data_IF_718413329392
#
_entry.id   IF_718413329392
#
_cell.length_a   1.000
_cell.length_b   1.000
_cell.length_c   1.000
_cell.angle_alpha   90.00
_cell.angle_beta   90.00
_cell.angle_gamma   90.00
#
_symmetry.space_group_name_H-M   'P 1'
#
loop_
_entity.id
_entity.type
_entity.pdbx_description
1 polymer ?
#
# COMPACT_ATOMS: atom_id res chain seq x y z
N UNK A 1 28.30 -16.35 0.03
CA UNK A 1 27.56 -17.47 0.60
C UNK A 1 25.68 -17.67 -0.25
N UNK A 2 25.30 -17.31 -0.67
CA UNK A 2 23.92 -17.00 -0.95
C UNK A 2 24.35 -18.40 -2.56
N UNK A 3 25.46 -18.00 -3.48
CA UNK A 3 25.23 -18.91 -4.82
C UNK A 3 25.80 -20.43 -4.21
N UNK A 4 26.73 -19.96 -3.02
CA UNK A 4 26.85 -21.60 -2.17
C UNK A 4 25.89 -22.83 -1.35
N UNK A 5 25.16 -21.72 -0.92
CA UNK A 5 23.80 -21.82 -0.28
C UNK A 5 22.77 -22.64 -1.58
N UNK A 6 22.71 -22.22 -2.56
CA UNK A 6 21.80 -22.81 -3.38
C UNK A 6 22.51 -23.52 -4.36
N UNK A 7 24.09 -23.79 -4.59
CA UNK A 7 24.12 -24.93 -5.06
C UNK A 7 24.35 -26.36 -4.33
N UNK A 8 24.20 -26.19 -2.83
CA UNK A 8 24.57 -26.98 -1.24
C UNK A 8 23.28 -27.50 -1.60
N UNK A 9 21.66 -26.88 -1.62
CA UNK A 9 20.48 -27.35 -1.86
C UNK A 9 20.29 -27.35 -3.26
N UNK A 10 20.96 -28.10 -4.22
CA UNK A 10 20.81 -28.21 -5.95
C UNK A 10 19.77 -27.23 -6.39
N UNK A 11 19.57 -25.81 -5.64
CA UNK A 11 18.49 -24.78 -6.29
C UNK A 11 18.94 -24.43 -7.86
N UNK A 12 18.47 -24.06 -8.44
CA UNK A 12 18.90 -23.38 -9.83
C UNK A 12 19.07 -21.79 -9.40
N UNK A 13 19.97 -21.92 -10.22
CA UNK A 13 20.40 -20.07 -10.06
C UNK A 13 20.74 -19.85 -11.74
N UNK A 14 19.67 -18.49 -11.62
CA UNK A 14 19.69 -18.58 -12.96
C UNK A 14 21.30 -16.94 -13.67
N UNK A 15 21.21 -16.55 -14.74
CA UNK A 15 22.41 -16.24 -14.89
C UNK A 15 21.93 -14.81 -14.76
N UNK A 16 20.99 -14.09 -14.69
CA UNK A 16 20.49 -13.01 -14.33
C UNK A 16 20.61 -12.93 -12.69
N UNK A 17 21.06 -14.06 -11.91
CA UNK A 17 20.92 -13.87 -10.25
C UNK A 17 22.26 -13.71 -10.39
N UNK A 18 23.00 -14.54 -11.38
CA UNK A 18 24.46 -14.49 -10.38
C UNK A 18 25.13 -13.33 -11.10
N UNK A 19 24.73 -12.81 -12.49
CA UNK A 19 25.37 -11.27 -12.65
C UNK A 19 24.92 -10.39 -12.34
N UNK A 20 23.62 -10.47 -11.48
CA UNK A 20 23.31 -8.94 -10.36
C UNK A 20 24.89 -8.53 -9.83
N UNK A 21 24.87 -9.85 -9.14
CA UNK A 21 26.12 -9.44 -7.54
C UNK A 21 27.23 -8.70 -8.46
N UNK A 22 27.76 -8.60 -9.44
CA UNK A 22 28.72 -8.92 -10.37
C UNK A 22 28.37 -7.05 -10.89
N UNK A 23 27.03 -6.56 -11.21
CA UNK A 23 26.86 -5.72 -11.35
C UNK A 23 26.77 -4.49 -10.50
N UNK A 24 25.67 -5.02 -9.10
CA UNK A 24 25.43 -4.03 -8.60
C UNK A 24 27.27 -3.83 -7.91
N UNK A 25 27.98 -4.81 -7.88
CA UNK A 25 29.38 -4.58 -7.06
C UNK A 25 30.05 -3.30 -8.00
N UNK A 26 30.47 -3.84 -9.48
CA UNK A 26 31.01 -2.71 -10.80
C UNK A 26 30.17 -0.87 -9.98
N UNK A 27 28.91 -0.85 -10.32
CA UNK A 27 28.02 0.06 -9.80
C UNK A 27 28.27 0.94 -8.68
N UNK A 28 28.73 -0.27 -7.24
CA UNK A 28 29.74 0.59 -6.38
C UNK A 28 30.86 1.18 -6.86
N UNK A 29 31.52 0.53 -7.12
CA UNK A 29 33.19 1.11 -7.70
C UNK A 29 32.99 2.35 -8.21
N UNK A 30 32.04 2.58 -9.15
CA UNK A 30 32.08 3.08 -10.29
C UNK A 30 31.07 4.40 -10.17
N UNK A 31 30.12 4.80 -8.22
CA UNK A 31 29.79 5.75 -7.95
C UNK A 31 30.95 6.26 -6.48
N UNK A 32 31.88 5.09 -6.58
CA UNK A 32 32.93 6.09 -5.49
C UNK A 32 33.89 6.87 -6.61
N UNK A 33 34.23 5.90 -7.43
CA UNK A 33 35.11 6.25 -8.71
C UNK A 33 34.55 8.01 -9.13
N UNK A 34 33.15 8.08 -9.47
CA UNK A 34 32.82 9.62 -10.12
C UNK A 34 31.74 10.73 -8.79
N UNK A 35 31.34 9.94 -8.38
CA UNK A 35 30.65 10.61 -6.73
C UNK A 35 31.21 10.35 -5.32
N UNK A 36 32.32 9.92 -4.91
CA UNK A 36 32.87 9.83 -3.79
C UNK A 36 31.94 9.40 -2.70
N UNK A 37 31.19 7.90 -3.45
CA UNK A 37 30.21 7.48 -2.79
C UNK A 37 30.58 6.44 -1.88
N UNK A 38 31.22 6.32 -0.44
CA UNK A 38 31.83 5.80 0.27
C UNK A 38 30.97 4.68 0.97
N UNK A 39 29.79 4.73 1.04
CA UNK A 39 28.75 4.32 1.96
C UNK A 39 27.56 3.55 1.00
N UNK A 40 27.78 2.17 1.14
CA UNK A 40 26.02 1.81 0.58
C UNK A 40 25.66 0.97 1.60
N UNK A 41 24.28 0.99 2.04
CA UNK A 41 22.80 1.00 2.48
C UNK A 41 21.56 0.30 1.94
N UNK A 42 21.73 -1.42 2.44
CA UNK A 42 20.48 -1.48 2.03
C UNK A 42 19.90 -2.42 3.26
N UNK A 43 18.63 -3.50 2.91
CA UNK A 43 18.43 -4.62 3.54
C UNK A 43 19.48 -5.70 3.67
N UNK A 44 18.97 -6.06 4.82
CA UNK A 44 20.15 -7.61 4.97
C UNK A 44 19.84 -8.73 3.84
N UNK A 45 19.26 -8.91 3.06
CA UNK A 45 19.00 -9.29 2.05
C UNK A 45 20.44 -9.25 0.71
N UNK A 46 20.93 -7.58 0.94
CA UNK A 46 21.88 -6.96 -0.25
C UNK A 46 23.20 -6.80 0.81
N UNK A 47 23.27 -7.54 1.77
CA UNK A 47 24.57 -7.83 2.03
C UNK A 47 25.56 -8.73 1.53
N UNK A 48 25.67 -9.50 0.80
CA UNK A 48 26.30 -10.31 0.04
C UNK A 48 26.46 -9.25 -1.43
N UNK A 49 25.81 -8.85 -1.78
CA UNK A 49 25.78 -7.71 -3.03
C UNK A 49 26.86 -6.15 -2.50
N UNK A 50 26.39 -5.92 -1.56
CA UNK A 50 27.23 -4.93 -0.89
C UNK A 50 29.03 -5.17 -0.80
N UNK A 51 28.89 -6.35 0.11
CA UNK A 51 30.08 -6.88 0.43
C UNK A 51 31.29 -6.99 -0.84
N UNK A 52 30.26 -7.53 -1.89
CA UNK A 52 31.52 -7.74 -3.15
C UNK A 52 31.92 -6.54 -3.85
N UNK A 53 31.32 -5.38 -3.20
CA UNK A 53 31.50 -4.36 -4.05
C UNK A 53 32.63 -3.30 -2.97
N UNK A 54 32.55 -3.71 -2.23
CA UNK A 54 33.26 -3.38 -1.29
C UNK A 54 34.60 -3.87 -1.36
N UNK A 55 34.88 -5.69 -1.54
CA UNK A 55 35.94 -6.32 -2.03
C UNK A 55 36.74 -5.79 -3.41
N UNK A 56 35.66 -5.46 -4.36
CA UNK A 56 36.08 -5.14 -5.78
C UNK A 56 36.70 -3.53 -5.44
N UNK A 57 36.52 -2.66 -5.33
CA UNK A 57 36.93 -1.68 -4.50
C UNK A 57 38.17 -1.53 -4.51
N UNK A 58 38.47 -2.21 -3.47
CA UNK A 58 39.87 -2.46 -2.35
C UNK A 58 40.79 -3.20 -3.33
N UNK A 59 40.31 -4.65 -4.26
CA UNK A 59 41.28 -5.07 -4.78
C UNK A 59 41.97 -4.39 -6.09
N UNK A 60 41.06 -3.63 -6.70
CA UNK A 60 41.00 -2.74 -8.11
C UNK A 60 41.81 -1.31 -7.61
N UNK A 61 41.33 -0.64 -6.97
CA UNK A 61 41.41 0.48 -6.38
C UNK A 61 42.46 0.85 -5.24
N UNK A 62 42.55 -0.43 -4.01
CA UNK A 62 42.95 -0.34 -3.02
C UNK A 62 42.67 0.60 -2.03
N UNK A 63 41.26 1.19 -1.99
CA UNK A 63 40.11 1.90 -1.24
C UNK A 63 39.05 1.08 -0.52
N UNK A 64 39.09 1.71 0.63
CA UNK A 64 38.15 0.97 1.92
C UNK A 64 36.84 1.88 1.56
N UNK A 65 36.12 1.03 1.12
CA UNK A 65 34.37 1.28 0.52
C UNK A 65 33.45 0.68 2.14
N UNK A 66 32.54 1.43 2.46
CA UNK A 66 31.86 0.47 3.87
C UNK A 66 30.33 0.27 3.38
N UNK A 67 29.65 -0.72 4.34
CA UNK A 67 28.53 -1.28 4.21
C UNK A 67 27.40 -1.08 4.91
N UNK A 68 26.06 -0.71 5.07
CA UNK A 68 25.76 -0.61 6.26
C UNK A 68 24.36 -1.49 5.83
N UNK A 69 23.44 -3.01 6.60
CA UNK A 69 22.81 -3.25 6.66
C UNK A 69 21.41 -3.07 7.84
N UNK A 70 20.40 -3.05 7.72
CA UNK A 70 19.05 -3.36 8.22
C UNK A 70 18.27 -4.40 8.23
N UNK A 71 17.61 -4.76 9.36
CA UNK A 71 16.39 -5.89 9.12
C UNK A 71 15.82 -5.60 8.17
N UNK A 72 15.01 -6.68 7.48
CA UNK A 72 13.66 -5.99 6.77
C UNK A 72 12.37 -5.99 7.34
N UNK A 73 11.94 -4.74 7.15
CA UNK A 73 10.70 -4.75 7.70
C UNK A 73 9.34 -5.67 7.51
N UNK A 74 9.17 -6.36 8.43
CA UNK A 74 8.30 -6.97 8.06
C UNK A 74 6.69 -7.06 8.94
N UNK A 75 5.51 -7.43 8.43
CA UNK A 75 4.50 -7.26 9.24
C UNK A 75 4.53 -8.41 10.23
N UNK A 76 3.56 -8.59 11.40
CA UNK A 76 3.59 -9.72 12.53
C UNK A 76 2.82 -10.92 11.57
N UNK A 77 2.54 -11.21 10.71
CA UNK A 77 2.15 -12.53 9.74
C UNK A 77 3.47 -12.76 8.89
N UNK A 78 4.46 -11.96 9.29
CA UNK A 78 6.06 -12.43 8.15
C UNK A 78 5.65 -12.31 6.91
N UNK A 79 4.49 -11.23 6.33
CA UNK A 79 5.05 -10.96 5.25
C UNK A 79 6.19 -9.83 5.10
N UNK A 80 6.53 -8.95 4.12
CA UNK A 80 7.85 -8.06 3.78
C UNK A 80 6.78 -6.77 3.68
N UNK A 81 7.22 -5.75 4.73
CA UNK A 81 6.18 -4.19 4.85
C UNK A 81 6.21 -3.86 3.12
N UNK A 82 4.86 -2.99 3.03
CA UNK A 82 5.21 -2.06 1.33
C UNK A 82 4.39 -3.59 0.28
N UNK A 83 4.66 -4.71 0.57
CA UNK A 83 3.68 -5.81 -0.71
C UNK A 83 2.68 -6.20 -0.09
N UNK A 84 1.49 -5.92 -0.76
CA UNK A 84 0.09 -6.80 -0.05
C UNK A 84 -0.09 -7.93 -0.98
N UNK A 85 -0.83 -8.46 -1.13
CA UNK A 85 -1.63 -9.51 -1.84
C UNK A 85 -2.42 -8.93 -3.40
N UNK A 86 -2.54 -7.22 -3.20
CA UNK A 86 -2.95 -6.43 -3.97
C UNK A 86 -2.25 -5.82 -4.99
N UNK A 87 -0.74 -6.58 -4.60
CA UNK A 87 0.47 -5.35 -4.88
C UNK A 87 1.44 -4.49 -3.83
N UNK A 88 2.05 -2.98 -4.45
CA UNK A 88 2.83 -2.70 -3.68
C UNK A 88 1.68 -1.71 -3.40
N UNK A 89 2.45 -0.94 -1.97
CA UNK A 89 1.78 0.01 -1.21
C UNK A 89 2.02 1.63 -1.86
N UNK A 90 1.93 2.42 -3.02
CA UNK A 90 2.40 3.42 -3.45
C UNK A 90 2.70 4.52 -2.99
N UNK A 91 3.52 5.29 -2.95
CA UNK A 91 3.83 6.64 -2.29
C UNK A 91 2.92 7.92 -3.22
N UNK A 92 3.04 7.73 -4.70
CA UNK A 92 2.34 8.05 -5.33
C UNK A 92 0.86 8.43 -5.64
N UNK A 93 0.42 9.29 -5.43
CA UNK A 93 -1.07 9.77 -5.73
C UNK A 93 -2.13 9.21 -6.71
N UNK A 94 -1.51 9.57 -7.43
CA UNK A 94 -1.99 9.03 -9.11
C UNK A 94 -1.90 7.25 -9.07
N UNK A 95 -1.59 6.45 -8.56
CA UNK A 95 -1.24 4.85 -8.29
C UNK A 95 -2.17 4.48 -6.65
N UNK A 96 -2.05 5.48 -6.03
CA UNK A 96 -2.97 5.18 -5.02
C UNK A 96 -3.17 6.30 -3.90
N UNK A 97 -4.58 6.57 -4.06
CA UNK A 97 -5.04 7.88 -3.62
C UNK A 97 -4.97 7.96 -2.20
N UNK A 98 -4.70 9.31 -1.27
CA UNK A 98 -4.67 9.86 -0.24
C UNK A 98 -5.00 8.87 0.53
N UNK A 99 -6.41 8.86 0.47
CA UNK A 99 -7.77 8.00 1.13
C UNK A 99 -7.23 6.49 1.68
N UNK A 100 -7.00 5.72 0.39
CA UNK A 100 -6.57 4.70 0.16
C UNK A 100 -5.36 4.03 0.65
N UNK A 101 -4.11 5.13 1.31
CA UNK A 101 -3.00 5.40 1.91
C UNK A 101 -3.24 5.40 3.12
N UNK A 102 -3.87 6.20 3.33
CA UNK A 102 -4.51 6.32 5.03
C UNK A 102 -5.19 5.17 5.39
N UNK A 103 -6.05 4.51 4.65
CA UNK A 103 -7.02 3.39 4.82
C UNK A 103 -5.97 2.16 5.11
N UNK A 104 -4.72 2.01 4.40
CA UNK A 104 -4.01 1.25 4.58
C UNK A 104 -3.15 1.11 5.66
N UNK A 105 -2.74 2.02 6.25
CA UNK A 105 -2.34 2.43 7.53
C UNK A 105 -2.99 2.27 8.78
N UNK A 106 -4.35 2.61 8.19
CA UNK A 106 -5.56 2.24 9.21
C UNK A 106 -6.10 1.03 9.47
N UNK A 107 -5.45 -0.37 8.79
CA UNK A 107 -5.94 -1.36 8.59
C UNK A 107 -4.68 -2.09 9.29
N UNK A 108 -3.62 -1.70 9.77
CA UNK A 108 -2.59 -2.36 10.24
C UNK A 108 -2.93 -3.19 11.72
N UNK A 109 -2.37 -4.11 11.44
CA UNK A 109 -2.50 -5.17 12.58
C UNK A 109 -1.96 -4.46 14.00
N UNK A 110 -3.12 -4.87 14.85
CA UNK A 110 -2.53 -4.64 16.49
C UNK A 110 -0.93 -4.42 16.84
N UNK A 111 -0.75 -5.78 16.57
CA UNK A 111 0.83 -5.89 16.91
C UNK A 111 2.32 -5.03 16.24
N UNK A 112 1.30 -4.60 15.18
CA UNK A 112 2.04 -3.64 14.17
C UNK A 112 2.12 -2.31 14.44
N UNK A 113 1.81 -1.77 15.47
CA UNK A 113 1.41 -0.43 15.58
C UNK A 113 2.09 0.39 15.84
N UNK A 114 2.81 -0.19 17.17
CA UNK A 114 3.37 1.08 17.89
C UNK A 114 5.15 0.62 17.15
N UNK A 115 5.66 -0.05 16.06
CA UNK A 115 7.19 -0.14 15.77
C UNK A 115 6.48 0.22 14.79
N UNK A 116 5.32 0.34 13.87
CA UNK A 116 5.33 1.16 12.71
C UNK A 116 5.06 2.65 12.82
N UNK A 117 4.68 3.37 14.35
CA UNK A 117 4.87 4.51 14.66
C UNK A 117 6.39 5.00 15.24
N UNK A 118 6.79 3.83 15.21
CA UNK A 118 8.53 4.31 15.68
C UNK A 118 9.39 4.29 14.48
N UNK A 119 8.38 4.13 12.86
CA UNK A 119 9.70 3.87 11.85
C UNK A 119 8.74 5.10 10.16
N UNK A 120 7.48 5.31 10.53
CA UNK A 120 7.00 5.44 9.55
C UNK A 120 6.47 7.00 10.34
N UNK A 121 6.35 7.53 11.24
CA UNK A 121 6.32 8.83 12.04
C UNK A 121 7.63 9.79 12.28
N UNK A 122 7.28 10.81 12.59
CA UNK A 122 7.85 11.88 13.00
C UNK A 122 7.61 12.30 15.00
N UNK A 123 7.01 11.07 15.55
CA UNK A 123 6.25 11.72 16.84
C UNK A 123 7.17 11.34 17.35
N UNK A 124 7.79 12.19 18.82
CA UNK A 124 8.32 12.05 20.16
C UNK A 124 8.13 10.50 20.66
N UNK A 125 9.65 9.86 20.84
CA UNK A 125 9.49 8.73 21.46
C UNK A 125 8.44 8.25 22.66
N UNK A 126 8.28 9.72 23.36
CA UNK A 126 6.99 9.64 24.82
C UNK A 126 6.18 9.50 24.74
N UNK A 127 5.53 10.06 23.11
CA UNK A 127 3.79 10.05 22.63
C UNK A 127 3.94 8.30 22.34
N UNK A 128 4.74 7.77 21.83
CA UNK A 128 4.42 6.88 21.21
C UNK A 128 4.56 5.69 22.78
N UNK A 129 5.21 5.97 23.40
CA UNK A 129 5.55 5.49 24.46
C UNK A 129 3.72 4.97 25.37
N UNK A 130 3.08 6.65 24.90
CA UNK A 130 1.96 6.71 25.99
C UNK A 130 0.79 5.78 25.08
N UNK A 131 0.90 5.61 23.80
CA UNK A 131 -0.12 5.31 22.70
C UNK A 131 0.53 3.42 22.62
N UNK A 132 1.91 2.76 22.96
CA UNK A 132 1.88 1.32 23.22
C UNK A 132 1.04 0.79 24.59
N UNK A 133 0.83 1.65 25.37
CA UNK A 133 0.05 1.57 26.86
C UNK A 133 -1.34 1.21 26.05
N UNK A 134 -2.04 1.43 25.00
CA UNK A 134 -3.31 1.58 24.71
C UNK A 134 -3.90 -0.28 24.64
N UNK A 135 -4.84 -0.34 24.85
CA UNK A 135 -5.05 -1.65 24.38
C UNK A 135 -6.85 -2.12 23.90
N UNK A 136 -7.12 -2.96 23.66
CA UNK A 136 -8.23 -3.18 22.94
C UNK A 136 -9.11 -2.69 21.71
N UNK A 137 -10.14 -1.89 22.00
CA UNK A 137 -10.54 -0.98 21.36
C UNK A 137 -9.87 0.52 21.16
N UNK A 138 -9.31 0.48 22.42
CA UNK A 138 -8.18 1.90 22.31
C UNK A 138 -6.82 2.03 21.42
N UNK A 139 -6.59 0.73 20.72
CA UNK A 139 -5.21 0.89 20.08
C UNK A 139 -6.09 1.48 18.85
N UNK A 140 -7.30 1.77 18.56
CA UNK A 140 -7.97 2.00 16.99
C UNK A 140 -7.34 3.66 17.26
N UNK A 141 -7.35 4.39 18.31
CA UNK A 141 -6.40 5.48 17.69
C UNK A 141 -5.22 5.28 18.05
N UNK A 142 -4.46 5.02 18.56
CA UNK A 142 -2.84 4.48 17.63
C UNK A 142 -2.69 4.20 16.14
N UNK A 143 -3.86 3.59 15.97
CA UNK A 143 -3.74 2.93 14.67
C UNK A 143 -4.50 4.91 13.92
N UNK A 144 -5.28 5.35 13.95
CA UNK A 144 -6.11 6.82 13.49
C UNK A 144 -4.65 7.63 13.36
N UNK A 145 -3.70 7.97 14.34
CA UNK A 145 -2.66 8.54 14.83
C UNK A 145 -1.67 8.17 13.36
N UNK A 146 -1.36 6.46 13.22
CA UNK A 146 -0.58 6.35 12.53
C UNK A 146 -0.48 6.69 11.31
N UNK A 147 -1.91 6.23 10.67
CA UNK A 147 -2.38 6.74 9.32
C UNK A 147 -2.75 8.08 9.20
N UNK A 148 -2.64 8.97 9.74
CA UNK A 148 -2.71 10.64 10.06
C UNK A 148 -1.38 10.81 9.90
N UNK A 149 -0.42 10.36 10.46
CA UNK A 149 1.32 11.30 10.89
C UNK A 149 1.87 10.65 9.31
N UNK A 150 1.62 9.00 8.97
CA UNK A 150 1.94 8.43 7.78
C UNK A 150 1.87 9.59 6.40
N UNK A 151 0.61 9.70 6.13
CA UNK A 151 0.00 10.23 5.27
C UNK A 151 0.26 11.01 5.24
N UNK A 152 0.20 12.31 6.18
CA UNK A 152 0.81 13.95 6.59
C UNK A 152 2.09 13.50 6.11
N UNK A 153 3.33 12.91 6.55
CA UNK A 153 4.36 12.71 5.61
C UNK A 153 4.65 12.18 4.55
N UNK A 154 3.68 11.74 3.68
CA UNK A 154 3.80 11.33 1.99
C UNK A 154 3.23 12.09 1.62
N UNK A 155 2.01 12.79 1.55
CA UNK A 155 0.92 13.38 0.74
C UNK A 155 0.78 14.89 1.42
N UNK A 156 1.03 15.47 2.39
CA UNK A 156 0.75 16.33 3.24
C UNK A 156 -0.24 16.53 3.69
N UNK A 157 -0.06 17.58 4.83
CA UNK A 157 -0.86 17.54 5.69
C UNK A 157 -2.57 17.83 5.32
N UNK A 158 -2.65 18.56 4.37
CA UNK A 158 -4.09 19.02 3.77
C UNK A 158 -4.73 17.31 3.30
N UNK A 159 -4.41 16.55 2.88
CA UNK A 159 -4.52 14.91 2.29
C UNK A 159 -4.57 14.25 3.50
N UNK A 160 -3.76 14.67 4.51
CA UNK A 160 -4.30 13.65 5.45
C UNK A 160 -5.02 13.99 6.18
N UNK A 161 -5.50 15.38 6.93
CA UNK A 161 -6.88 15.74 7.04
C UNK A 161 -8.30 15.78 6.52
N UNK A 162 -7.96 15.81 4.79
CA UNK A 162 -9.26 15.42 4.06
C UNK A 162 -9.06 13.73 4.24
N UNK A 163 -8.22 12.65 4.00
CA UNK A 163 -8.67 11.47 4.31
C UNK A 163 -8.93 11.27 5.84
N UNK A 164 -9.29 11.36 6.50
CA UNK A 164 -9.18 11.44 8.11
C UNK A 164 -10.52 11.93 8.44
N UNK A 165 -10.67 13.03 7.90
CA UNK A 165 -12.29 13.08 7.97
C UNK A 165 -13.39 12.44 7.41
N UNK A 166 -13.22 11.31 5.77
CA UNK A 166 -13.62 10.78 4.81
C UNK A 166 -13.90 9.89 5.70
N UNK A 167 -12.46 9.22 6.61
CA UNK A 167 -12.61 8.01 7.19
C UNK A 167 -13.55 8.03 8.43
N UNK A 168 -13.98 9.08 8.71
CA UNK A 168 -15.35 9.27 10.11
C UNK A 168 -16.15 9.43 9.74
N UNK A 169 -16.60 10.09 7.84
CA UNK A 169 -17.95 10.37 8.18
C UNK A 169 -18.10 9.28 7.23
N UNK A 170 -17.36 8.41 7.26
CA UNK A 170 -18.29 6.98 6.57
C UNK A 170 -18.36 6.12 7.70
N UNK A 171 -17.42 5.55 8.68
CA UNK A 171 -17.80 4.94 10.09
C UNK A 171 -18.62 5.50 11.01
N UNK A 172 -19.04 6.88 11.40
CA UNK A 172 -19.64 7.62 11.78
C UNK A 172 -21.15 7.95 11.41
N UNK A 173 -21.29 8.67 10.26
CA UNK A 173 -22.31 9.15 10.01
C UNK A 173 -22.74 8.35 8.74
N UNK A 174 -22.11 7.49 8.31
CA UNK A 174 -23.09 7.16 6.96
C UNK A 174 -22.76 7.95 5.59
N UNK A 175 -22.23 8.84 5.31
CA UNK A 175 -22.22 9.95 4.77
C UNK A 175 -21.16 9.71 3.82
N UNK A 176 -21.24 10.48 2.28
CA UNK A 176 -20.37 10.40 1.45
C UNK A 176 -19.35 11.13 1.53
N UNK A 177 -18.12 11.26 1.38
CA UNK A 177 -17.04 12.46 1.38
C UNK A 177 -16.30 12.67 0.26
N UNK A 178 -16.29 13.75 -0.29
CA UNK A 178 -15.32 14.13 -1.31
C UNK A 178 -14.03 13.33 -1.71
N UNK A 179 -13.40 13.05 -0.45
CA UNK A 179 -12.08 12.82 -0.52
C UNK A 179 -12.48 11.06 -0.95
N UNK A 180 -13.42 10.43 -1.45
CA UNK A 180 -13.36 9.30 -1.55
C UNK A 180 -12.85 9.26 -3.31
N UNK A 181 -11.92 7.90 -3.88
CA UNK A 181 -11.20 7.69 -5.14
C UNK A 181 -12.87 8.11 -5.70
N UNK A 182 -12.88 8.79 -7.18
CA UNK A 182 -13.91 9.34 -8.07
C UNK A 182 -13.88 8.73 -8.99
N UNK A 183 -14.54 8.17 -9.92
CA UNK A 183 -14.23 7.39 -11.13
C UNK A 183 -15.44 8.33 -11.88
N UNK A 184 -15.65 8.51 -13.27
CA UNK A 184 -16.43 8.93 -14.16
C UNK A 184 -17.34 8.07 -14.92
N UNK A 185 -18.24 8.12 -15.02
CA UNK A 185 -19.04 6.94 -16.23
C UNK A 185 -20.00 7.78 -16.72
N UNK A 186 -19.91 7.55 -18.37
CA UNK A 186 -20.97 8.24 -18.81
C UNK A 186 -22.46 7.84 -19.04
N UNK A 187 -23.02 9.63 -18.99
CA UNK A 187 -24.62 9.26 -18.34
C UNK A 187 -25.25 8.03 -19.12
N UNK A 188 -25.13 7.55 -20.57
CA UNK A 188 -25.33 7.00 -21.68
C UNK A 188 -25.79 5.35 -21.16
N UNK A 189 -24.23 4.99 -20.15
CA UNK A 189 -24.40 3.84 -20.13
C UNK A 189 -25.12 3.56 -18.94
N UNK A 190 -25.28 4.52 -18.05
CA UNK A 190 -26.21 4.47 -17.43
C UNK A 190 -27.80 4.27 -17.26
N UNK A 191 -28.41 5.17 -18.37
CA UNK A 191 -29.31 5.14 -19.28
C UNK A 191 -29.81 3.66 -19.69
N UNK A 192 -28.58 3.21 -19.93
CA UNK A 192 -28.86 1.48 -20.82
C UNK A 192 -28.75 0.32 -19.73
N UNK A 193 -28.39 1.06 -18.39
CA UNK A 193 -28.14 0.00 -17.23
C UNK A 193 -26.73 -1.10 -17.31
N UNK A 194 -26.04 -0.93 -16.49
CA UNK A 194 -24.87 -1.49 -16.49
C UNK A 194 -24.96 -2.24 -15.18
N UNK A 195 -24.43 -3.93 -15.91
CA UNK A 195 -24.70 -4.83 -14.47
C UNK A 195 -23.77 -4.59 -13.47
N UNK A 196 -24.27 -4.89 -12.11
CA UNK A 196 -23.84 -4.84 -11.04
C UNK A 196 -22.35 -5.10 -10.49
N UNK A 197 -22.20 -6.40 -11.39
CA UNK A 197 -20.73 -6.62 -11.25
C UNK A 197 -19.37 -5.99 -12.47
N UNK A 198 -20.29 -5.95 -13.70
CA UNK A 198 -19.26 -4.82 -14.55
C UNK A 198 -19.00 -3.04 -13.83
N UNK A 199 -20.17 -2.82 -13.09
CA UNK A 199 -19.93 -1.75 -12.23
C UNK A 199 -18.71 -1.84 -11.32
N UNK A 200 -18.51 -2.94 -10.31
CA UNK A 200 -17.70 -2.86 -9.48
C UNK A 200 -16.14 -3.25 -10.28
N UNK A 201 -16.61 -3.64 -11.24
CA UNK A 201 -14.75 -3.79 -11.97
C UNK A 201 -14.46 -2.43 -12.73
N UNK A 202 -15.44 -1.98 -13.00
CA UNK A 202 -15.17 -0.38 -13.65
C UNK A 202 -14.79 0.81 -12.38
N UNK A 203 -15.26 0.42 -10.97
CA UNK A 203 -15.00 1.25 -9.77
C UNK A 203 -13.72 0.46 -9.49
N UNK A 204 -13.32 -0.39 -10.17
CA UNK A 204 -11.28 -0.80 -9.56
C UNK A 204 -11.93 -1.39 -8.28
N UNK A 205 -13.04 -1.91 -8.07
CA UNK A 205 -13.08 -2.92 -6.46
C UNK A 205 -12.92 -4.19 -6.83
N UNK A 206 -13.03 -4.44 -7.46
CA UNK A 206 -13.13 -6.22 -8.30
C UNK A 206 -11.84 -5.97 -9.86
N UNK A 207 -10.87 -7.20 -9.71
CA UNK A 207 -9.97 -7.51 -11.11
C UNK A 207 -10.67 -7.49 -11.93
N UNK A 208 -12.13 -8.82 -11.81
CA UNK A 208 -12.00 -9.30 -12.74
C UNK A 208 -13.99 -8.91 -12.82
N UNK A 209 -14.78 -9.54 -13.84
CA UNK A 209 -16.39 -9.93 -13.67
C UNK A 209 -16.27 -10.88 -12.38
N UNK A 210 -15.35 -12.05 -12.70
CA UNK A 210 -15.53 -13.53 -11.73
C UNK A 210 -15.33 -12.67 -10.45
N UNK A 211 -14.43 -12.06 -10.33
CA UNK A 211 -14.25 -11.66 -8.72
C UNK A 211 -15.48 -10.99 -8.10
N UNK A 212 -15.97 -10.13 -8.78
CA UNK A 212 -17.15 -9.35 -8.98
C UNK A 212 -18.32 -9.94 -8.38
N UNK A 213 -18.32 -11.13 -8.97
CA UNK A 213 -19.46 -12.11 -8.85
C UNK A 213 -19.81 -12.49 -7.69
N UNK A 214 -17.81 -12.96 -7.60
CA UNK A 214 -17.95 -13.91 -5.41
C UNK A 214 -18.40 -12.26 -4.87
N UNK A 215 -17.69 -11.69 -5.01
CA UNK A 215 -17.95 -10.60 -3.65
C UNK A 215 -19.50 -10.22 -3.57
N UNK A 216 -20.11 -10.12 -4.92
CA UNK A 216 -21.61 -9.88 -4.22
C UNK A 216 -22.35 -10.74 -4.11
N UNK A 217 -22.12 -12.32 -4.72
CA UNK A 217 -22.53 -13.62 -3.51
C UNK A 217 -22.03 -13.46 -2.29
N UNK A 218 -21.18 -13.02 -1.96
CA UNK A 218 -20.79 -13.35 -0.36
C UNK A 218 -21.39 -12.23 0.33
N UNK A 219 -22.53 -11.19 -0.17
CA UNK A 219 -22.87 -9.97 0.76
C UNK A 219 -22.07 -8.80 0.54
N UNK A 220 -20.59 -8.86 -0.12
CA UNK A 220 -19.78 -7.55 0.05
C UNK A 220 -20.12 -6.46 -0.94
N UNK A 221 -20.59 -6.83 -1.74
CA UNK A 221 -20.89 -5.72 -2.96
C UNK A 221 -22.27 -4.94 -2.85
N UNK A 222 -21.63 -3.39 -2.41
CA UNK A 222 -23.00 -2.06 -1.98
C UNK A 222 -22.97 -1.54 -3.31
N UNK A 223 -24.00 -1.28 -2.79
CA UNK A 223 -24.56 0.58 -3.72
C UNK A 223 -25.12 1.08 -3.04
N UNK A 224 -25.17 2.37 -2.73
CA UNK A 224 -25.33 3.53 -2.08
C UNK A 224 -25.74 2.69 -0.50
N UNK A 225 -24.84 1.83 0.11
CA UNK A 225 -24.74 1.31 1.46
C UNK A 225 -25.82 0.22 1.30
N UNK A 226 -26.69 0.06 0.47
CA UNK A 226 -27.37 -1.30 0.15
C UNK A 226 -26.75 -2.25 -0.36
N UNK A 227 -26.44 -3.84 0.02
CA UNK A 227 -26.12 -4.91 -0.45
C UNK A 227 -26.78 -5.30 -1.84
N UNK A 228 -26.56 -5.51 -2.55
CA UNK A 228 -26.06 -6.12 -3.83
C UNK A 228 -26.89 -7.65 -3.77
N UNK A 229 -28.28 -8.06 -4.27
CA UNK A 229 -28.49 -9.62 -3.99
C UNK A 229 -28.22 -10.54 -5.20
N UNK A 230 -28.30 -9.56 -6.60
CA UNK A 230 -28.56 -10.26 -7.67
C UNK A 230 -27.24 -9.08 -8.35
N UNK A 231 -26.09 -10.30 -8.90
CA UNK A 231 -25.05 -10.13 -9.49
C UNK A 231 -25.63 -9.29 -11.03
N UNK A 232 -26.32 -9.49 -12.01
CA UNK A 232 -26.78 -9.02 -12.72
C UNK A 232 -28.00 -8.00 -12.83
N UNK A 233 -27.92 -7.45 -11.34
CA UNK A 233 -29.00 -6.17 -11.53
C UNK A 233 -28.32 -5.04 -11.94
N UNK A 234 -29.30 -4.52 -12.77
CA UNK A 234 -28.73 -2.83 -13.69
C UNK A 234 -28.96 -1.72 -12.84
N UNK A 235 -27.50 -0.90 -13.17
CA UNK A 235 -27.45 0.57 -12.29
C UNK A 235 -27.76 1.31 -13.14
N UNK A 236 -28.33 2.30 -12.82
CA UNK A 236 -28.84 3.02 -13.76
C UNK A 236 -28.88 4.65 -13.11
N UNK A 237 -30.05 5.50 -13.59
CA UNK A 237 -29.70 6.82 -13.32
C UNK A 237 -30.53 7.29 -11.69
N UNK A 238 -31.14 5.96 -11.53
CA UNK A 238 -32.00 5.99 -10.53
C UNK A 238 -31.63 5.39 -9.14
N UNK A 239 -29.78 5.37 -9.18
CA UNK A 239 -29.12 4.46 -8.12
C UNK A 239 -27.96 6.09 -7.79
N UNK A 240 -28.21 7.05 -8.70
CA UNK A 240 -27.58 8.38 -8.29
C UNK A 240 -28.22 8.99 -7.33
N UNK A 241 -27.59 9.48 -5.95
CA UNK A 241 -27.68 9.38 -4.83
C UNK A 241 -28.39 11.23 -5.36
N UNK A 242 -28.57 11.39 -3.62
CA UNK A 242 -28.62 13.47 -3.68
C UNK A 242 -27.75 13.82 -3.43
N UNK A 243 -26.85 13.50 -4.06
CA UNK A 243 -25.01 14.35 -3.96
C UNK A 243 -24.82 14.36 -5.40
N UNK A 244 -25.97 13.50 -6.23
CA UNK A 244 -25.35 13.36 -7.50
C UNK A 244 -24.30 11.89 -7.92
N UNK A 245 -23.89 11.36 -7.12
CA UNK A 245 -23.14 10.48 -7.05
C UNK A 245 -23.92 8.80 -6.71
N UNK A 246 -22.90 7.86 -7.47
CA UNK A 246 -23.58 6.38 -7.17
C UNK A 246 -22.14 6.46 -6.05
N UNK A 247 -22.32 5.36 -4.79
CA UNK A 247 -21.47 4.71 -4.29
C UNK A 247 -21.80 3.60 -4.16
N UNK A 248 -20.57 2.99 -4.43
CA UNK A 248 -19.76 1.69 -4.90
C UNK A 248 -18.96 0.82 -3.43
N UNK A 249 -19.16 -0.42 -3.54
CA UNK A 249 -18.50 -0.33 -1.97
C UNK A 249 -18.31 -2.01 -1.91
N UNK A 250 -17.04 -2.50 -1.48
CA UNK A 250 -16.34 -3.62 -1.66
C UNK A 250 -15.99 -4.40 -0.13
N UNK A 251 -16.90 -4.58 0.74
CA UNK A 251 -16.89 -5.10 2.06
C UNK A 251 -17.24 -3.78 2.71
N UNK A 252 -16.23 -3.47 4.07
CA UNK A 252 -16.62 -2.60 4.89
C UNK A 252 -15.76 -1.45 5.01
N UNK A 253 -14.32 -1.61 3.78
CA UNK A 253 -13.35 -0.30 3.97
C UNK A 253 -13.03 0.10 2.93
N UNK A 254 -13.32 -0.98 1.51
CA UNK A 254 -13.46 -0.19 0.59
C UNK A 254 -14.45 0.81 -0.16
N UNK A 255 -14.35 2.06 -0.88
CA UNK A 255 -15.68 2.45 -1.34
C UNK A 255 -14.66 3.61 -2.17
N UNK A 256 -15.88 3.20 -3.56
CA UNK A 256 -15.56 4.27 -4.63
C UNK A 256 -16.77 5.10 -5.05
N UNK A 257 -16.51 6.62 -5.71
CA UNK A 257 -17.89 7.27 -6.02
C UNK A 257 -17.71 7.45 -7.54
N UNK A 258 -18.63 7.03 -8.01
CA UNK A 258 -19.17 6.97 -9.12
C UNK A 258 -19.89 8.19 -9.95
N UNK A 259 -19.35 9.40 -10.62
CA UNK A 259 -19.81 10.66 -11.00
C UNK A 259 -20.38 10.72 -12.69
N UNK A 260 -21.50 10.74 -13.07
CA UNK A 260 -22.33 10.86 -14.31
C UNK A 260 -21.34 11.96 -14.98
N UNK A 261 -20.63 11.85 -16.21
CA UNK A 261 -20.42 12.64 -17.31
C UNK A 261 -21.71 13.45 -17.85
#
# INVERSE_FOLDING_TARGET
DSVRIRLEREQTLSFLEFNYMILQAYDFLQLYRRENCILQIGGSDQWGNIVNGIELARRIDGHSLYGLTSPLIMTSAGEKMGKTAGGAVWLDSDRLSPYDYYQFWRNTADADVCRFLKLFTELPLNEIIKLEKLQNNEINEAKKILAFEATKLCHGEASANLASKAAKSIFEDGKHSSALPTIEIEEKRLKTGIPAYEALVTAGLAKTNSEARRLIRGGGGRINDVVIIDEGRLIGLDDINKEGVIKFSAGKKRHVLARPL
#
